data_IF_270950731567
#
_entry.id   IF_270950731567
#
_cell.length_a   1.000
_cell.length_b   1.000
_cell.length_c   1.000
_cell.angle_alpha   90.00
_cell.angle_beta   90.00
_cell.angle_gamma   90.00
#
_symmetry.space_group_name_H-M   'P 1'
#
loop_
_entity.id
_entity.type
_entity.pdbx_description
1 polymer ?
#
# COMPACT_ATOMS: atom_id res chain seq x y z
N UNK A 1 -11.08 -68.83 -38.04
CA UNK A 1 -10.36 -68.30 -36.63
C UNK A 1 -10.53 -67.44 -36.28
N UNK A 2 -11.53 -67.28 -35.57
CA UNK A 2 -12.12 -67.10 -34.22
C UNK A 2 -12.16 -65.72 -33.82
N UNK A 3 -13.03 -64.73 -33.69
CA UNK A 3 -13.93 -64.65 -32.81
C UNK A 3 -13.13 -63.70 -31.63
N UNK A 4 -12.93 -62.83 -30.78
CA UNK A 4 -14.11 -62.39 -30.04
C UNK A 4 -13.74 -60.69 -29.95
N UNK A 5 -15.02 -60.21 -29.19
CA UNK A 5 -15.40 -59.05 -28.83
C UNK A 5 -14.78 -58.44 -27.70
N UNK A 6 -14.57 -57.19 -26.97
CA UNK A 6 -14.59 -56.86 -26.11
C UNK A 6 -14.16 -55.08 -25.92
N UNK A 7 -15.91 -54.39 -25.38
CA UNK A 7 -16.33 -53.07 -25.43
C UNK A 7 -15.59 -52.44 -24.00
N UNK A 8 -15.94 -51.34 -23.94
CA UNK A 8 -15.42 -50.22 -22.64
C UNK A 8 -14.27 -49.39 -22.48
N UNK A 9 -14.38 -48.58 -21.98
CA UNK A 9 -15.43 -47.51 -21.16
C UNK A 9 -15.12 -46.16 -21.57
N UNK A 10 -15.86 -44.93 -21.81
CA UNK A 10 -15.87 -43.93 -21.66
C UNK A 10 -15.70 -43.33 -20.56
N UNK A 11 -14.13 -42.20 -20.28
CA UNK A 11 -13.86 -41.75 -18.90
C UNK A 11 -13.85 -40.24 -19.33
N UNK A 12 -14.93 -39.80 -19.01
CA UNK A 12 -14.94 -38.38 -19.17
C UNK A 12 -14.18 -37.76 -18.42
N UNK A 13 -12.97 -36.80 -18.77
CA UNK A 13 -11.93 -36.14 -18.55
C UNK A 13 -12.67 -34.29 -18.85
N UNK A 14 -12.98 -33.86 -17.89
CA UNK A 14 -13.18 -32.63 -17.95
C UNK A 14 -12.39 -31.89 -18.14
N UNK A 15 -12.76 -30.69 -19.14
CA UNK A 15 -11.80 -29.57 -19.68
C UNK A 15 -11.43 -29.02 -18.29
N UNK A 16 -10.33 -28.70 -17.37
CA UNK A 16 -9.83 -28.28 -16.86
C UNK A 16 -9.30 -26.76 -17.70
N UNK A 17 -10.45 -25.44 -17.32
CA UNK A 17 -10.45 -24.46 -17.69
C UNK A 17 -9.28 -23.86 -16.92
N UNK A 18 -8.28 -23.20 -16.94
CA UNK A 18 -8.11 -21.73 -16.48
C UNK A 18 -7.40 -21.88 -15.56
N UNK A 19 -5.85 -22.12 -15.52
CA UNK A 19 -4.82 -21.27 -14.51
C UNK A 19 -3.82 -20.25 -15.57
N UNK A 20 -4.43 -19.36 -15.58
CA UNK A 20 -3.14 -18.14 -16.03
C UNK A 20 -2.66 -18.11 -14.90
N UNK A 21 -0.95 -18.92 -15.25
CA UNK A 21 0.23 -18.88 -14.32
C UNK A 21 0.00 -16.94 -14.12
N UNK A 22 0.13 -16.84 -12.29
CA UNK A 22 0.37 -15.56 -12.08
C UNK A 22 1.80 -15.02 -12.64
N UNK A 23 2.06 -14.46 -13.50
CA UNK A 23 3.43 -13.65 -14.05
C UNK A 23 4.23 -13.61 -12.51
N UNK A 24 5.12 -14.56 -12.49
CA UNK A 24 5.55 -14.92 -11.46
C UNK A 24 7.08 -14.17 -12.17
N UNK A 25 7.54 -12.66 -11.80
CA UNK A 25 8.68 -12.24 -11.88
C UNK A 25 9.56 -12.08 -10.79
N UNK A 26 11.10 -12.18 -10.76
CA UNK A 26 11.51 -13.17 -10.11
C UNK A 26 12.24 -11.52 -8.97
N UNK A 27 11.72 -10.59 -9.57
CA UNK A 27 12.25 -9.32 -8.95
C UNK A 27 11.07 -8.65 -8.21
N UNK A 28 11.55 -7.96 -7.20
CA UNK A 28 10.51 -7.38 -6.39
C UNK A 28 10.50 -5.46 -6.64
N UNK A 29 9.66 -5.15 -6.92
CA UNK A 29 8.95 -4.00 -7.62
C UNK A 29 8.53 -3.23 -5.85
N UNK A 30 9.37 -2.19 -5.50
CA UNK A 30 9.33 -0.96 -4.74
C UNK A 30 8.62 0.06 -5.28
N UNK A 31 7.89 0.90 -5.04
CA UNK A 31 7.15 1.89 -5.38
C UNK A 31 7.57 3.08 -4.05
N UNK A 32 8.10 3.75 -5.04
CA UNK A 32 9.22 5.36 -4.18
C UNK A 32 8.51 6.28 -4.32
N UNK A 33 8.05 7.49 -3.55
CA UNK A 33 7.49 8.51 -3.46
C UNK A 33 8.50 9.61 -4.84
N UNK A 34 8.02 10.09 -5.73
CA UNK A 34 9.35 10.64 -7.16
C UNK A 34 9.53 11.85 -6.17
N UNK A 35 9.14 12.57 -5.54
CA UNK A 35 9.32 13.58 -4.67
C UNK A 35 10.51 13.23 -3.56
N UNK A 36 10.45 12.72 -2.97
CA UNK A 36 11.03 12.36 -1.43
C UNK A 36 12.26 11.06 -1.76
N UNK A 37 11.64 10.34 -2.47
CA UNK A 37 12.31 9.10 -2.77
C UNK A 37 12.01 7.75 -1.88
N UNK A 38 10.92 8.05 -0.31
CA UNK A 38 10.80 7.23 0.52
C UNK A 38 9.98 5.87 -0.01
N UNK A 39 9.99 4.93 0.15
CA UNK A 39 9.73 3.24 -0.09
C UNK A 39 8.00 3.79 0.66
N UNK A 40 7.04 3.52 -0.08
CA UNK A 40 5.19 3.67 -0.19
C UNK A 40 4.81 2.43 0.35
N UNK A 41 5.16 1.70 -0.88
CA UNK A 41 4.54 0.15 -0.75
C UNK A 41 5.44 -0.62 -1.85
N UNK A 42 5.22 -2.19 -1.74
CA UNK A 42 6.09 -2.94 -2.87
C UNK A 42 4.96 -4.02 -3.49
N UNK A 43 5.39 -4.40 -4.48
CA UNK A 43 4.46 -5.40 -5.21
C UNK A 43 3.60 -6.72 -4.58
N UNK A 44 4.07 -6.46 -3.25
CA UNK A 44 3.92 -8.16 -2.56
C UNK A 44 2.04 -7.96 -2.58
N UNK A 45 2.01 -6.65 -2.24
CA UNK A 45 0.64 -6.03 -2.39
C UNK A 45 -0.38 -6.42 -3.58
N UNK A 46 -1.89 -6.48 -3.42
CA UNK A 46 -2.93 -6.71 -4.32
C UNK A 46 -2.98 -5.00 -4.65
N UNK A 47 -2.13 -4.90 -5.57
CA UNK A 47 -2.55 -3.53 -6.58
C UNK A 47 -3.45 -3.36 -7.69
N UNK A 48 -4.66 -2.23 -7.10
CA UNK A 48 -5.69 -2.06 -8.58
C UNK A 48 -5.78 -0.94 -8.94
N UNK A 49 -5.70 -0.46 -10.15
CA UNK A 49 -6.18 0.95 -10.64
C UNK A 49 -7.43 1.14 -11.06
N UNK A 50 -7.52 2.67 -10.04
CA UNK A 50 -9.04 2.85 -10.29
C UNK A 50 -9.21 3.46 -11.59
N UNK A 51 -10.55 3.02 -11.78
CA UNK A 51 -11.46 3.33 -12.94
C UNK A 51 -10.66 4.83 -13.75
N UNK A 52 -10.14 5.86 -13.35
CA UNK A 52 -9.72 7.01 -13.96
C UNK A 52 -8.24 7.19 -14.27
N UNK A 53 -7.60 5.29 -13.99
CA UNK A 53 -5.81 5.64 -14.13
C UNK A 53 -5.12 6.25 -13.28
N UNK A 54 -5.89 7.28 -12.11
CA UNK A 54 -4.55 8.68 -11.67
C UNK A 54 -4.30 7.61 -10.31
N UNK A 55 -5.11 6.59 -9.37
CA UNK A 55 -4.85 6.49 -8.32
C UNK A 55 -4.58 5.11 -8.58
N UNK A 56 -4.13 4.49 -7.81
CA UNK A 56 -3.34 3.16 -7.25
C UNK A 56 -4.12 2.84 -5.77
N UNK A 57 -4.56 1.79 -5.50
CA UNK A 57 -5.41 1.29 -4.57
C UNK A 57 -4.69 -0.27 -3.95
N UNK A 58 -4.19 -0.16 -2.95
CA UNK A 58 -3.12 -1.24 -2.17
C UNK A 58 -4.27 -1.77 -1.30
N UNK A 59 -4.75 -2.44 -1.24
CA UNK A 59 -5.40 -4.16 -0.33
C UNK A 59 -4.44 -4.11 0.89
N UNK A 60 -4.44 -3.86 1.69
CA UNK A 60 -3.64 -4.54 2.55
C UNK A 60 -4.37 -5.28 3.97
N UNK A 61 -3.92 -5.69 4.90
CA UNK A 61 -4.46 -6.46 6.07
C UNK A 61 -4.28 -6.01 7.25
N UNK A 62 -4.98 -5.76 8.29
CA UNK A 62 -5.03 -5.40 9.87
C UNK A 62 -4.12 -6.53 10.57
N UNK A 63 -3.01 -6.07 10.97
CA UNK A 63 -1.82 -7.58 11.64
C UNK A 63 -1.83 -6.70 13.05
N UNK A 64 -1.41 -7.38 13.80
CA UNK A 64 -0.98 -7.01 15.44
C UNK A 64 0.48 -7.57 15.75
N UNK A 65 1.21 -6.83 16.13
CA UNK A 65 2.60 -7.63 16.25
C UNK A 65 2.88 -7.42 17.81
N UNK A 66 3.13 -8.23 18.88
CA UNK A 66 3.58 -8.14 19.99
C UNK A 66 4.96 -7.99 19.95
N UNK A 67 5.78 -6.66 20.06
CA UNK A 67 7.10 -6.64 20.10
C UNK A 67 7.10 -6.96 21.88
N UNK A 68 7.63 -8.75 21.64
CA UNK A 68 8.09 -9.04 22.86
C UNK A 68 10.11 -8.35 22.89
N UNK A 69 10.30 -7.63 23.80
CA UNK A 69 11.41 -7.33 24.38
C UNK A 69 12.05 -7.71 24.86
N UNK A 70 12.72 -8.91 24.35
CA UNK A 70 13.58 -10.05 24.82
C UNK A 70 14.37 -8.90 26.07
N UNK A 71 13.84 -8.67 26.99
CA UNK A 71 14.61 -8.17 28.32
C UNK A 71 15.54 -8.99 28.80
N UNK A 72 16.23 -10.18 28.21
CA UNK A 72 16.85 -11.04 28.57
C UNK A 72 18.28 -10.69 28.53
N UNK A 73 18.65 -9.39 27.60
CA UNK A 73 19.25 -8.65 27.54
C UNK A 73 20.06 -7.10 28.03
N UNK A 74 19.35 -6.70 29.11
CA UNK A 74 19.05 -5.65 30.11
C UNK A 74 19.70 -6.05 31.63
N UNK A 75 21.37 -6.67 30.99
CA UNK A 75 22.40 -6.39 31.83
C UNK A 75 22.12 -6.49 33.70
N UNK A 76 22.46 -7.34 34.36
CA UNK A 76 23.01 -7.99 34.84
C UNK A 76 23.33 -6.95 36.20
N UNK A 77 22.82 -6.26 36.52
CA UNK A 77 23.29 -5.78 37.86
C UNK A 77 22.63 -6.34 38.91
N UNK A 78 22.84 -7.10 39.72
CA UNK A 78 21.99 -7.60 41.07
C UNK A 78 22.23 -6.34 42.41
N UNK A 79 21.51 -5.56 42.35
CA UNK A 79 20.70 -5.00 44.30
C UNK A 79 19.98 -4.63 44.30
N UNK A 80 19.40 -4.88 45.14
CA UNK A 80 18.20 -4.17 45.60
C UNK A 80 16.77 -3.48 45.41
N UNK A 81 15.74 -4.64 45.59
CA UNK A 81 14.62 -4.12 45.97
C UNK A 81 13.86 -3.46 45.11
N UNK A 82 13.10 -3.23 44.46
CA UNK A 82 12.15 -2.52 43.45
C UNK A 82 10.98 -3.68 42.87
N UNK A 83 9.76 -3.06 43.93
CA UNK A 83 8.90 -3.78 43.30
C UNK A 83 8.17 -4.34 41.62
N UNK A 84 7.55 -4.64 41.58
CA UNK A 84 6.63 -5.48 40.20
C UNK A 84 6.30 -4.25 39.36
N UNK A 85 6.55 -3.64 38.91
CA UNK A 85 6.00 -2.75 37.78
C UNK A 85 6.13 -3.56 36.82
N UNK A 86 4.50 -3.61 36.13
CA UNK A 86 4.11 -4.87 34.92
C UNK A 86 4.79 -4.56 33.88
N UNK A 87 5.48 -5.40 33.09
CA UNK A 87 6.30 -5.32 31.46
C UNK A 87 5.03 -4.97 31.03
N UNK A 88 4.72 -3.68 30.63
CA UNK A 88 3.53 -3.62 29.43
C UNK A 88 4.04 -3.35 28.13
N UNK A 89 3.79 -4.92 27.12
CA UNK A 89 4.33 -5.17 26.10
C UNK A 89 3.39 -4.43 25.15
N UNK A 90 4.12 -3.95 24.89
CA UNK A 90 3.30 -2.88 23.26
C UNK A 90 2.81 -3.48 22.40
N UNK A 91 1.71 -4.01 22.68
CA UNK A 91 1.17 -4.54 20.67
C UNK A 91 0.98 -3.50 20.25
N UNK A 92 1.77 -3.64 19.19
CA UNK A 92 1.40 -2.64 18.11
C UNK A 92 0.53 -3.05 17.13
N UNK A 93 -0.50 -2.51 16.91
CA UNK A 93 -1.79 -3.05 15.72
C UNK A 93 -1.94 -2.12 14.72
N UNK A 94 -2.18 -2.20 13.03
CA UNK A 94 -2.15 -1.65 12.40
C UNK A 94 -2.11 -2.38 11.11
N UNK A 95 -2.05 -1.57 9.76
CA UNK A 95 -2.35 -2.10 8.56
C UNK A 95 -0.84 -2.75 8.01
N UNK A 96 -0.84 -3.93 7.67
CA UNK A 96 0.18 -4.46 7.50
C UNK A 96 1.53 -3.73 6.47
N UNK A 97 0.76 -2.63 5.81
CA UNK A 97 1.90 -2.14 5.03
C UNK A 97 1.97 -0.75 5.57
N UNK A 98 1.51 0.36 6.51
CA UNK A 98 2.19 0.92 7.21
C UNK A 98 2.98 0.56 8.31
N UNK A 99 3.22 -0.64 8.47
CA UNK A 99 3.64 -1.03 9.75
C UNK A 99 5.17 -1.53 9.15
N UNK A 100 4.89 -2.66 7.56
CA UNK A 100 6.28 -2.65 6.77
C UNK A 100 6.78 -1.51 6.27
N UNK A 101 6.51 -0.54 5.45
CA UNK A 101 6.97 0.15 5.27
C UNK A 101 7.37 1.60 6.11
N UNK A 102 6.78 1.49 7.41
CA UNK A 102 6.90 2.62 8.38
C UNK A 102 6.35 3.62 8.43
N UNK A 103 4.99 4.23 7.24
CA UNK A 103 4.30 4.96 7.02
C UNK A 103 4.00 5.94 8.18
N UNK A 104 3.75 6.99 8.26
CA UNK A 104 3.86 7.50 9.63
C UNK A 104 2.62 8.75 9.35
N UNK A 105 1.42 8.23 10.50
CA UNK A 105 0.57 8.91 10.86
C UNK A 105 -0.01 10.31 11.01
N UNK A 106 -0.28 11.24 10.37
CA UNK A 106 -0.45 12.22 10.22
C UNK A 106 -2.03 12.82 10.19
N UNK A 107 -2.28 13.68 10.34
CA UNK A 107 -3.78 14.21 10.50
C UNK A 107 -3.63 15.88 9.17
N UNK A 108 -5.20 15.82 8.71
CA UNK A 108 -5.42 17.08 7.83
C UNK A 108 -6.84 18.00 8.14
N UNK A 109 -6.32 19.09 7.92
CA UNK A 109 -7.72 19.82 7.72
C UNK A 109 -7.93 19.99 6.50
N UNK A 110 -9.20 20.28 5.97
CA UNK A 110 -9.49 20.99 4.36
C UNK A 110 -8.78 22.03 3.97
N UNK A 111 -8.55 22.40 4.54
CA UNK A 111 -7.86 23.88 4.16
C UNK A 111 -6.46 23.40 3.95
N UNK A 112 -5.88 22.90 4.66
CA UNK A 112 -4.33 22.68 5.24
C UNK A 112 -4.40 21.46 4.10
N UNK A 113 -5.01 20.47 3.90
CA UNK A 113 -4.98 19.06 2.56
C UNK A 113 -5.42 19.94 1.17
N UNK A 114 -5.89 21.29 1.30
CA UNK A 114 -6.61 22.11 -0.04
C UNK A 114 -4.95 22.32 -0.53
N UNK A 115 -3.96 23.46 0.22
CA UNK A 115 -2.67 23.58 0.63
C UNK A 115 -1.23 22.87 -0.30
N UNK A 116 -1.48 21.54 0.81
CA UNK A 116 -0.31 20.45 0.31
C UNK A 116 -0.82 20.20 -1.07
N UNK A 117 -1.97 19.50 -1.64
CA UNK A 117 -2.42 19.02 -2.58
C UNK A 117 -2.32 19.56 -4.05
N UNK A 118 -2.19 21.43 -3.88
CA UNK A 118 -1.86 22.14 -4.66
C UNK A 118 -0.13 21.93 -4.67
N UNK A 119 0.18 22.28 -3.72
CA UNK A 119 2.09 22.18 -3.97
C UNK A 119 2.69 20.64 -4.35
N UNK A 120 1.78 20.21 -3.77
CA UNK A 120 1.92 18.50 -4.49
C UNK A 120 1.76 18.20 -5.98
N UNK A 121 0.32 18.48 -6.85
CA UNK A 121 0.27 18.76 -7.98
C UNK A 121 1.24 19.94 -8.91
N UNK A 122 1.94 20.65 -8.18
CA UNK A 122 2.97 21.48 -8.94
C UNK A 122 4.29 20.71 -9.32
N UNK A 123 4.99 20.43 -8.10
CA UNK A 123 6.04 18.97 -7.64
C UNK A 123 5.88 17.71 -8.89
N UNK A 124 4.73 17.06 -8.68
CA UNK A 124 4.34 16.30 -9.83
C UNK A 124 4.33 16.76 -11.01
N UNK A 125 3.84 17.52 -11.26
CA UNK A 125 3.60 18.42 -12.82
C UNK A 125 5.29 18.74 -12.78
N UNK A 126 6.04 19.22 -12.51
CA UNK A 126 7.52 19.53 -13.05
C UNK A 126 8.09 17.98 -12.96
N UNK A 127 8.17 17.16 -12.40
CA UNK A 127 8.78 15.76 -12.37
C UNK A 127 8.16 15.26 -14.11
N UNK A 128 6.37 15.04 -14.32
CA UNK A 128 6.31 15.08 -15.63
C UNK A 128 6.75 15.91 -16.61
N UNK A 129 6.93 16.84 -16.62
CA UNK A 129 7.84 17.90 -17.40
C UNK A 129 9.28 17.22 -18.04
N UNK A 130 9.49 16.74 -17.02
CA UNK A 130 10.87 16.58 -17.23
C UNK A 130 10.77 14.97 -17.94
N UNK A 131 10.23 14.07 -17.19
CA UNK A 131 10.91 12.61 -17.70
C UNK A 131 9.76 12.36 -18.73
N UNK A 132 8.16 12.67 -18.76
CA UNK A 132 6.85 12.48 -19.63
C UNK A 132 6.22 13.43 -19.59
N UNK A 133 6.22 14.43 -20.66
CA UNK A 133 5.70 15.98 -20.31
C UNK A 133 4.48 15.19 -21.13
N UNK A 134 3.86 14.48 -22.11
CA UNK A 134 2.22 14.00 -22.74
C UNK A 134 1.82 13.61 -21.61
N UNK A 135 1.82 13.59 -20.34
CA UNK A 135 0.97 12.73 -18.94
C UNK A 135 1.01 13.70 -18.36
N UNK A 136 1.05 15.46 -18.42
CA UNK A 136 0.87 16.47 -17.62
C UNK A 136 -0.23 16.84 -17.77
N UNK A 137 -0.82 16.91 -19.59
CA UNK A 137 -2.13 17.45 -19.63
C UNK A 137 -3.18 15.88 -18.72
N UNK A 138 -2.96 14.94 -19.28
CA UNK A 138 -4.55 13.91 -18.75
C UNK A 138 -3.77 13.85 -17.13
N UNK A 139 -3.10 13.75 -16.54
CA UNK A 139 -2.48 14.15 -14.80
C UNK A 139 -3.35 14.89 -14.23
N UNK A 140 -3.46 16.42 -14.37
CA UNK A 140 -4.26 17.61 -14.33
C UNK A 140 -5.25 17.70 -14.51
N UNK A 141 -6.36 17.02 -15.55
CA UNK A 141 -7.56 16.98 -15.45
C UNK A 141 -7.56 15.73 -14.60
N UNK A 142 -7.07 14.25 -14.64
CA UNK A 142 -8.04 13.44 -13.78
C UNK A 142 -7.34 13.15 -12.37
N UNK A 143 -6.69 14.10 -11.82
CA UNK A 143 -6.13 13.90 -10.72
C UNK A 143 -7.08 15.66 -9.82
N UNK A 144 -7.59 16.24 -10.82
CA UNK A 144 -8.74 17.19 -10.14
C UNK A 144 -9.99 16.99 -9.58
N UNK A 145 -10.66 15.59 -10.75
CA UNK A 145 -11.51 14.99 -10.08
C UNK A 145 -11.55 14.02 -8.89
N UNK A 146 -10.45 13.41 -8.98
CA UNK A 146 -9.84 12.56 -7.81
C UNK A 146 -9.88 13.14 -6.37
N UNK A 147 -9.53 14.39 -6.40
CA UNK A 147 -8.77 15.67 -5.59
C UNK A 147 -10.53 15.76 -4.74
N UNK A 148 -11.50 16.38 -5.97
CA UNK A 148 -12.94 16.66 -5.49
C UNK A 148 -13.69 15.41 -4.36
N UNK A 149 -13.30 14.45 -4.98
CA UNK A 149 -14.00 13.30 -4.31
C UNK A 149 -13.44 13.00 -3.00
N UNK A 150 -11.70 13.04 -2.69
CA UNK A 150 -10.51 12.66 -1.49
C UNK A 150 -11.72 13.79 -0.65
N UNK A 151 -11.44 15.37 -0.80
CA UNK A 151 -12.33 16.39 -0.57
C UNK A 151 -13.42 16.45 0.29
N UNK A 152 -14.55 15.77 -0.40
CA UNK A 152 -15.83 15.14 0.00
C UNK A 152 -15.76 14.12 1.00
N UNK A 153 -14.94 13.32 1.04
CA UNK A 153 -14.96 12.34 1.77
C UNK A 153 -13.95 11.92 2.73
N UNK A 154 -13.02 13.48 3.13
CA UNK A 154 -11.76 13.46 3.99
C UNK A 154 -12.00 13.07 5.18
N UNK A 155 -13.24 12.96 5.43
CA UNK A 155 -13.23 12.06 7.86
C UNK A 155 -13.46 10.82 7.23
N UNK A 156 -13.38 10.10 6.18
CA UNK A 156 -13.08 8.49 6.19
C UNK A 156 -11.92 8.14 6.41
N UNK A 157 -11.05 8.94 5.70
CA UNK A 157 -9.55 9.14 5.31
C UNK A 157 -9.22 9.23 6.42
N UNK A 158 -7.96 8.28 6.61
CA UNK A 158 -6.75 8.32 7.47
C UNK A 158 -5.42 8.58 6.24
N UNK A 159 -4.67 9.67 7.14
CA UNK A 159 -3.39 10.41 5.91
C UNK A 159 -2.08 9.49 6.54
N UNK A 160 -1.53 9.08 5.54
CA UNK A 160 -0.37 8.88 6.04
C UNK A 160 1.40 9.15 4.94
N UNK A 161 1.97 9.63 5.38
CA UNK A 161 3.53 9.88 5.21
C UNK A 161 4.40 8.75 4.96
N UNK A 162 5.44 9.15 4.19
CA UNK A 162 6.59 8.26 4.17
C UNK A 162 7.34 8.57 5.49
N UNK A 163 8.53 7.53 5.38
CA UNK A 163 9.18 7.52 6.25
C UNK A 163 10.10 8.87 6.94
N UNK A 164 10.10 9.46 6.08
CA UNK A 164 11.15 11.08 6.05
C UNK A 164 10.14 12.17 6.33
N UNK A 165 8.46 11.83 6.99
CA UNK A 165 7.80 12.88 7.13
C UNK A 165 7.76 13.65 6.51
N UNK A 166 8.24 14.01 5.61
CA UNK A 166 8.58 15.19 4.22
C UNK A 166 7.15 15.88 3.72
N UNK A 167 6.59 17.14 4.01
CA UNK A 167 5.69 17.52 3.90
C UNK A 167 5.37 18.02 2.63
N UNK A 168 5.98 18.10 1.94
CA UNK A 168 6.26 17.95 0.22
C UNK A 168 6.00 16.57 -0.63
N UNK A 169 6.35 15.52 0.26
CA UNK A 169 5.75 13.92 -0.08
C UNK A 169 4.52 13.74 -0.50
N UNK A 170 4.54 12.44 -0.95
CA UNK A 170 3.40 11.96 -1.19
C UNK A 170 2.54 11.25 -0.15
N UNK A 171 1.21 11.71 -0.19
CA UNK A 171 0.52 11.21 1.13
C UNK A 171 -0.41 10.12 0.80
N UNK A 172 0.00 9.07 1.65
CA UNK A 172 -1.25 7.70 1.22
C UNK A 172 -2.40 7.86 1.96
N UNK A 173 -3.53 7.21 1.32
CA UNK A 173 -4.99 8.24 2.14
C UNK A 173 -5.26 6.36 2.57
N UNK A 174 -5.19 6.11 3.58
CA UNK A 174 -6.17 4.79 3.99
C UNK A 174 -7.97 5.02 4.30
N UNK A 175 -8.38 3.68 3.75
CA UNK A 175 -9.72 3.62 3.99
C UNK A 175 -10.16 2.44 4.39
N UNK A 176 -11.52 2.01 4.53
CA UNK A 176 -11.74 0.54 4.64
C UNK A 176 -12.84 0.14 3.65
N UNK A 177 -12.86 -0.86 3.19
CA UNK A 177 -13.90 -1.46 2.13
C UNK A 177 -15.11 -1.60 2.67
N UNK A 178 -16.34 -1.43 1.92
CA UNK A 178 -17.77 -1.57 2.16
C UNK A 178 -18.13 -2.57 3.12
N UNK A 179 -17.27 -3.70 3.29
CA UNK A 179 -16.95 -4.62 4.71
C UNK A 179 -16.34 -4.07 6.06
N UNK A 180 -16.06 -2.99 5.97
CA UNK A 180 -15.55 -2.43 7.23
C UNK A 180 -14.27 -2.85 7.97
N UNK A 181 -13.58 -4.15 7.26
CA UNK A 181 -12.51 -5.06 7.29
C UNK A 181 -11.38 -4.97 6.73
N UNK A 182 -11.35 -4.70 5.47
CA UNK A 182 -10.10 -5.04 4.40
C UNK A 182 -9.80 -3.47 4.56
N UNK A 183 -8.69 -2.82 5.21
CA UNK A 183 -7.68 -1.84 4.60
C UNK A 183 -7.48 -1.48 3.51
N UNK A 184 -7.55 -0.38 2.23
CA UNK A 184 -6.91 -0.04 1.16
C UNK A 184 -6.10 1.00 1.41
N UNK A 185 -5.21 1.32 1.06
CA UNK A 185 -4.42 2.67 0.25
C UNK A 185 -4.50 3.00 -0.60
N UNK A 186 -4.54 4.30 -0.43
CA UNK A 186 -4.57 5.23 -2.05
C UNK A 186 -3.23 5.97 -2.14
N UNK A 187 -3.19 5.66 -3.35
CA UNK A 187 -1.88 6.55 -4.18
C UNK A 187 -1.67 7.54 -5.33
N UNK A 188 -0.70 7.96 -5.61
CA UNK A 188 -1.18 8.89 -6.89
C UNK A 188 -0.02 8.10 -7.68
N UNK A 189 -0.59 7.68 -9.17
CA UNK A 189 -0.01 6.58 -9.95
C UNK A 189 1.25 7.43 -10.43
N UNK A 190 0.96 9.15 -11.25
CA UNK A 190 2.07 9.68 -11.42
C UNK A 190 3.20 10.19 -10.59
N UNK A 191 2.56 10.37 -9.32
CA UNK A 191 3.85 10.42 -8.16
C UNK A 191 4.47 9.50 -7.48
N UNK A 192 4.28 8.58 -7.87
CA UNK A 192 5.18 6.79 -7.87
C UNK A 192 6.20 6.68 -8.72
N UNK A 193 7.61 6.50 -8.63
CA UNK A 193 8.67 5.79 -9.38
C UNK A 193 8.87 4.35 -8.73
N UNK A 194 8.72 3.62 -9.85
CA UNK A 194 9.06 1.96 -10.43
C UNK A 194 10.60 1.56 -9.54
N UNK A 195 10.86 0.71 -8.72
CA UNK A 195 12.02 0.94 -8.74
C UNK A 195 12.24 -0.88 -8.76
N UNK A 196 12.92 -1.91 -9.59
CA UNK A 196 13.19 -3.56 -9.38
C UNK A 196 14.30 -3.63 -8.69
N UNK A 197 14.12 -4.92 -8.05
CA UNK A 197 15.25 -5.21 -6.99
C UNK A 197 15.31 -6.82 -7.62
#
# INVERSE_FOLDING_TARGET
MTLFSGQASEGEGTPLSLCRIRNFNPTMIIYKDIITGDEMFSDIYKIKESTNGMLLEVEGKMVSRTENIDDCLLGANASAEVQDDGCESSTVSGVDIVLNHKLQETSFTKDSYKGYIKDYMKAIKAKLEENNPDRVKPFMAGAQEEIKKIMGNMKNYQFFTGESMNPDGMVGLLDFREDGITPFMTFFKDGLEIEKC
#
